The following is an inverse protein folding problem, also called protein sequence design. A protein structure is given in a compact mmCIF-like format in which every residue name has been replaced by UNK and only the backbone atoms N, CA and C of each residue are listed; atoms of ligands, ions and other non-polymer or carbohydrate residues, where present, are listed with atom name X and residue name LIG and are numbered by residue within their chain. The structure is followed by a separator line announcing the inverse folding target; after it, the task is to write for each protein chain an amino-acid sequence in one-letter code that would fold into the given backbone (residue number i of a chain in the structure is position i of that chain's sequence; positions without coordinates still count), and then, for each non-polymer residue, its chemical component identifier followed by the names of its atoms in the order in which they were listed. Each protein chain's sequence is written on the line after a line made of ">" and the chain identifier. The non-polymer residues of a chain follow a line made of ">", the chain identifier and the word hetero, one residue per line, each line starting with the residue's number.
data_IF_926827181179
#
_entry.id   IF_926827181179
#
_cell.length_a   1.000
_cell.length_b   1.000
_cell.length_c   1.000
_cell.angle_alpha   90.00
_cell.angle_beta   90.00
_cell.angle_gamma   90.00
#
_symmetry.space_group_name_H-M   'P 1'
#
loop_
_entity.id
_entity.type
_entity.pdbx_description
1 polymer ?
#
# COMPACT_ATOMS: atom_id res chain seq x y z
N UNK A 1 27.00 -3.12 20.10
CA UNK A 1 26.33 -2.70 18.96
C UNK A 1 27.05 -0.80 19.25
N UNK A 2 28.03 -0.67 18.45
CA UNK A 2 28.58 1.13 18.21
C UNK A 2 27.78 1.32 17.21
N UNK A 3 27.34 2.22 17.37
CA UNK A 3 26.40 3.41 16.80
C UNK A 3 27.94 4.41 16.17
N UNK A 4 28.09 3.97 15.10
CA UNK A 4 29.36 4.92 14.51
C UNK A 4 28.69 6.30 13.38
N UNK A 5 29.49 7.22 13.41
CA UNK A 5 28.96 8.58 12.00
C UNK A 5 28.83 7.53 10.76
N UNK A 6 29.41 6.78 10.53
CA UNK A 6 29.28 5.94 8.78
C UNK A 6 27.81 5.40 9.43
N UNK A 7 27.68 4.98 9.84
CA UNK A 7 26.26 3.94 10.22
C UNK A 7 25.27 4.88 10.22
N UNK A 8 25.43 6.20 10.89
CA UNK A 8 24.30 7.64 10.93
C UNK A 8 24.41 7.93 9.83
N UNK A 9 25.69 8.25 8.31
CA UNK A 9 25.56 8.65 7.50
C UNK A 9 24.22 7.68 6.31
N UNK A 10 25.08 6.39 7.04
CA UNK A 10 24.04 5.33 5.44
C UNK A 10 22.70 4.94 5.65
N UNK A 11 22.06 5.84 7.52
CA UNK A 11 20.73 5.54 7.46
C UNK A 11 20.26 6.76 7.20
N UNK A 12 20.64 8.00 7.22
CA UNK A 12 20.23 9.21 6.63
C UNK A 12 20.34 9.47 5.31
N UNK A 13 21.01 8.58 4.42
CA UNK A 13 21.38 8.72 2.97
C UNK A 13 19.97 7.86 2.35
N UNK A 14 19.37 6.36 3.56
CA UNK A 14 18.47 5.78 3.23
C UNK A 14 17.27 6.08 3.27
N UNK A 15 17.41 7.63 4.45
CA UNK A 15 15.88 8.10 4.75
C UNK A 15 15.66 9.31 3.64
N UNK A 16 16.67 9.37 2.90
CA UNK A 16 16.28 10.69 1.90
C UNK A 16 15.04 9.95 0.86
N UNK A 17 15.05 8.99 0.70
CA UNK A 17 13.74 8.39 -0.41
C UNK A 17 12.63 9.08 0.12
N UNK A 18 12.32 8.95 1.57
CA UNK A 18 11.55 9.65 1.83
C UNK A 18 11.28 11.20 2.67
N UNK A 19 12.03 11.63 2.01
CA UNK A 19 12.11 13.14 1.94
C UNK A 19 11.74 13.93 0.81
N UNK A 20 11.06 14.90 0.29
CA UNK A 20 11.13 16.10 -0.85
C UNK A 20 12.19 17.19 -0.56
N UNK A 21 12.31 17.62 -1.75
CA UNK A 21 13.65 18.40 -1.94
C UNK A 21 13.85 19.46 -0.58
N UNK A 22 13.00 19.68 -0.06
CA UNK A 22 13.12 20.50 1.55
C UNK A 22 13.43 19.50 2.60
N UNK A 23 13.06 18.41 2.24
CA UNK A 23 13.91 17.43 3.57
C UNK A 23 12.14 17.09 4.30
N UNK A 24 11.11 17.40 4.09
CA UNK A 24 10.13 16.96 4.45
C UNK A 24 9.32 15.88 4.31
N UNK A 25 8.76 15.03 4.88
CA UNK A 25 8.36 13.93 4.16
C UNK A 25 7.14 14.01 3.22
N UNK A 26 7.24 13.35 1.98
CA UNK A 26 6.39 13.29 0.90
C UNK A 26 5.13 13.48 1.19
N UNK A 27 4.85 14.27 0.21
CA UNK A 27 3.64 14.07 0.37
C UNK A 27 2.57 12.93 -0.37
N UNK A 28 1.53 12.28 0.25
CA UNK A 28 0.77 11.38 -0.36
C UNK A 28 0.88 11.12 -1.96
N UNK A 29 1.00 10.07 -2.13
CA UNK A 29 1.27 10.22 -3.92
C UNK A 29 -0.31 10.34 -4.59
N UNK A 30 -1.26 9.94 -3.81
CA UNK A 30 -2.50 9.92 -4.72
C UNK A 30 -3.87 10.03 -3.19
N UNK A 31 -3.72 11.78 -3.27
CA UNK A 31 -4.72 11.98 -1.92
C UNK A 31 -6.28 12.69 -2.22
N UNK A 32 -6.51 11.95 -3.52
CA UNK A 32 -7.66 12.23 -4.18
C UNK A 32 -8.36 10.88 -4.21
N UNK A 33 -7.53 9.60 -4.19
CA UNK A 33 -7.81 7.93 -4.20
C UNK A 33 -7.31 6.85 -2.85
N UNK A 34 -8.22 6.41 -2.22
CA UNK A 34 -7.82 5.63 -1.14
C UNK A 34 -7.21 4.39 -2.30
N UNK A 35 -7.97 4.07 -3.18
CA UNK A 35 -7.71 2.76 -3.74
C UNK A 35 -6.53 2.61 -4.68
N UNK A 36 -5.66 4.10 -5.38
CA UNK A 36 -4.21 4.07 -5.68
C UNK A 36 -3.48 3.97 -4.52
N UNK A 37 -3.54 4.80 -3.52
CA UNK A 37 -2.86 4.72 -2.46
C UNK A 37 -2.49 3.40 -1.77
N UNK A 38 -3.34 1.96 -2.00
CA UNK A 38 -3.82 0.96 -1.86
C UNK A 38 -2.60 0.16 -2.87
N UNK A 39 -2.70 0.62 -3.74
CA UNK A 39 -2.04 -0.16 -5.13
C UNK A 39 -0.60 0.28 -4.86
N UNK A 40 -0.44 1.61 -4.49
CA UNK A 40 0.96 1.91 -4.47
C UNK A 40 1.73 1.56 -3.49
N UNK A 41 1.20 1.59 -2.49
CA UNK A 41 1.54 0.83 -0.89
C UNK A 41 1.90 -0.38 -1.03
N UNK A 42 0.67 -1.45 -1.79
CA UNK A 42 0.95 -2.81 -1.85
C UNK A 42 1.94 -3.65 -2.92
N UNK A 43 2.21 -2.55 -4.05
CA UNK A 43 2.89 -2.80 -5.37
C UNK A 43 4.67 -2.59 -4.97
N UNK A 44 4.76 -1.03 -4.58
CA UNK A 44 6.05 -0.82 -3.79
C UNK A 44 7.25 -1.36 -3.18
N UNK A 45 5.97 -2.31 -2.49
CA UNK A 45 7.59 -2.83 -1.72
C UNK A 45 8.24 -4.16 -2.47
N UNK A 46 9.88 -3.89 -3.01
CA UNK A 46 10.06 -4.72 -3.47
C UNK A 46 9.78 -5.34 -5.28
N UNK A 47 9.22 -4.14 -5.81
CA UNK A 47 8.77 -4.15 -7.04
C UNK A 47 9.89 -3.16 -7.85
N UNK A 48 10.15 -3.27 -8.91
CA UNK A 48 10.16 -2.15 -10.06
C UNK A 48 9.48 -0.74 -10.02
N UNK A 49 9.82 0.49 -9.73
CA UNK A 49 8.58 1.60 -10.03
C UNK A 49 8.00 1.22 -11.12
N UNK A 50 8.30 0.76 -12.17
CA UNK A 50 7.60 0.60 -13.40
C UNK A 50 6.36 -0.49 -13.24
N UNK A 51 7.06 -0.91 -12.29
CA UNK A 51 5.79 -2.31 -12.17
C UNK A 51 4.56 -1.67 -11.64
N UNK A 52 4.51 -0.81 -10.69
CA UNK A 52 3.50 -0.11 -9.86
C UNK A 52 3.05 0.85 -10.24
N UNK A 53 3.66 1.86 -11.59
CA UNK A 53 2.94 2.37 -12.70
C UNK A 53 2.00 2.03 -13.43
N UNK A 54 2.28 0.85 -14.04
CA UNK A 54 1.32 -0.19 -14.92
C UNK A 54 0.47 -0.34 -13.75
N UNK A 55 0.75 -0.58 -12.98
CA UNK A 55 -0.65 -1.29 -11.81
C UNK A 55 -1.37 -0.30 -11.95
N UNK A 56 -0.87 1.16 -11.42
CA UNK A 56 -1.96 2.41 -11.33
C UNK A 56 -2.57 2.77 -12.36
N UNK A 57 -1.68 2.95 -13.33
CA UNK A 57 -2.06 3.47 -14.98
C UNK A 57 -3.50 2.49 -15.59
N UNK A 58 -3.33 0.99 -14.97
CA UNK A 58 -4.22 0.27 -15.40
C UNK A 58 -5.88 0.56 -14.91
N UNK A 59 -5.49 0.67 -13.96
CA UNK A 59 -6.92 1.25 -12.80
C UNK A 59 -7.08 2.66 -13.37
N UNK A 60 -6.43 3.44 -13.36
CA UNK A 60 -6.66 4.39 -13.60
C UNK A 60 -7.76 4.50 -14.80
N UNK A 61 -7.10 3.85 -16.16
CA UNK A 61 -7.48 3.77 -17.29
C UNK A 61 -8.74 3.64 -17.38
N UNK A 62 -9.49 2.41 -16.22
CA UNK A 62 -10.47 1.66 -16.06
C UNK A 62 -11.81 2.54 -15.24
N UNK A 63 -10.93 3.11 -14.07
CA UNK A 63 -12.12 3.36 -13.25
C UNK A 63 -11.84 4.80 -12.67
N UNK A 64 -10.77 5.59 -12.92
CA UNK A 64 -10.36 6.62 -12.94
C UNK A 64 -9.41 6.73 -11.48
N UNK A 65 -9.51 8.14 -11.56
CA UNK A 65 -8.47 8.48 -10.16
C UNK A 65 -8.79 8.93 -9.01
N UNK A 66 -10.30 8.77 -8.63
CA UNK A 66 -10.95 9.19 -7.74
C UNK A 66 -11.74 7.99 -6.44
N UNK A 67 -10.96 7.05 -6.78
CA UNK A 67 -11.94 6.08 -6.12
C UNK A 67 -11.20 5.87 -4.77
N UNK A 68 -12.11 5.37 -4.23
CA UNK A 68 -12.30 4.87 -2.31
C UNK A 68 -11.50 3.33 -2.58
N UNK A 69 -11.49 2.50 -1.19
CA UNK A 69 -11.30 1.40 -1.43
C UNK A 69 -12.57 0.01 -1.60
N UNK A 70 -13.66 0.65 -1.51
CA UNK A 70 -14.81 0.20 -1.70
C UNK A 70 -14.88 -0.22 -2.95
N UNK A 71 -14.97 0.40 -4.03
CA UNK A 71 -14.30 0.62 -5.37
C UNK A 71 -13.28 -0.42 -5.52
N UNK A 72 -12.32 -0.21 -5.40
CA UNK A 72 -10.95 -1.30 -5.64
C UNK A 72 -12.12 -2.63 -5.37
N UNK A 73 -12.34 -2.60 -4.50
CA UNK A 73 -12.96 -4.14 -3.62
C UNK A 73 -13.98 -4.40 -4.57
N UNK A 74 -15.18 -3.59 -5.18
CA UNK A 74 -16.26 -3.76 -6.11
C UNK A 74 -15.47 -4.27 -7.62
N UNK A 75 -14.70 -3.66 -8.24
CA UNK A 75 -13.72 -4.12 -9.25
C UNK A 75 -13.19 -5.49 -9.40
N UNK A 76 -12.33 -5.84 -8.21
CA UNK A 76 -12.14 -7.08 -7.80
C UNK A 76 -13.36 -8.20 -7.55
N UNK A 77 -14.56 -7.76 -6.85
CA UNK A 77 -15.72 -9.09 -7.09
C UNK A 77 -15.88 -8.93 -8.63
N UNK A 78 -16.65 -7.57 -9.03
CA UNK A 78 -16.78 -7.86 -10.26
C UNK A 78 -16.10 -8.79 -11.69
N UNK A 79 -14.70 -9.27 -11.34
CA UNK A 79 -13.66 -9.69 -12.41
C UNK A 79 -14.08 -11.26 -11.81
N UNK A 80 -14.47 -11.35 -10.90
CA UNK A 80 -14.78 -12.87 -10.03
C UNK A 80 -13.77 -12.96 -8.99
N UNK A 81 -13.07 -12.06 -8.79
CA UNK A 81 -12.19 -12.41 -7.41
C UNK A 81 -10.48 -11.93 -7.36
N UNK A 82 -9.43 -12.42 -6.58
CA UNK A 82 -8.56 -11.50 -6.88
C UNK A 82 -7.77 -11.85 -7.88
N UNK A 83 -7.94 -13.24 -8.43
CA UNK A 83 -6.43 -13.64 -9.55
C UNK A 83 -6.74 -13.59 -10.72
N UNK A 84 -8.60 -13.39 -11.55
CA UNK A 84 -8.82 -13.10 -12.45
C UNK A 84 -8.79 -11.41 -12.31
N UNK A 85 -9.14 -10.69 -11.67
CA UNK A 85 -8.52 -9.26 -11.39
C UNK A 85 -6.76 -9.41 -11.69
N UNK A 86 -6.15 -9.75 -11.27
CA UNK A 86 -4.64 -9.74 -11.34
C UNK A 86 -4.59 -9.98 -12.60
N UNK A 87 -5.10 -10.97 -13.26
CA UNK A 87 -4.78 -11.22 -14.89
C UNK A 87 -5.55 -10.35 -15.97
N UNK A 88 -6.62 -10.15 -15.39
CA UNK A 88 -7.80 -9.58 -16.78
C UNK A 88 -7.37 -7.98 -16.28
N UNK A 89 -7.75 -7.51 -15.58
CA UNK A 89 -7.84 -6.37 -15.10
C UNK A 89 -6.25 -5.66 -15.12
N UNK A 90 -5.40 -5.53 -13.91
CA UNK A 90 -4.19 -4.67 -13.96
C UNK A 90 -2.73 -5.66 -14.41
N UNK A 91 -3.28 -6.41 -15.09
CA UNK A 91 -2.59 -7.52 -15.91
C UNK A 91 -1.26 -7.72 -14.88
N UNK A 92 -1.24 -7.92 -13.46
CA UNK A 92 -0.23 -8.54 -12.40
C UNK A 92 -0.22 -9.28 -11.81
N UNK A 93 0.26 -10.57 -11.83
CA UNK A 93 0.44 -11.61 -11.29
C UNK A 93 1.47 -11.92 -10.23
N UNK A 94 1.99 -10.78 -9.73
CA UNK A 94 3.15 -10.60 -8.90
C UNK A 94 2.87 -11.64 -7.10
N UNK A 95 4.07 -12.70 -7.35
CA UNK A 95 3.45 -13.13 -5.61
C UNK A 95 3.82 -12.17 -4.45
N UNK A 96 3.46 -12.49 -3.51
CA UNK A 96 3.98 -12.28 -1.84
C UNK A 96 5.18 -11.95 -1.55
N UNK A 97 5.74 -13.37 -2.42
CA UNK A 97 7.33 -13.89 -1.83
C UNK A 97 7.46 -15.09 -2.88
N UNK A 98 8.94 -15.35 -3.61
CA UNK A 98 9.49 -16.41 -4.14
C UNK A 98 8.56 -17.84 -3.87
N UNK A 99 8.27 -18.38 -3.08
CA UNK A 99 7.71 -19.76 -2.29
C UNK A 99 6.77 -20.26 -3.54
N UNK A 100 7.05 -21.50 -3.76
CA UNK A 100 5.53 -22.14 -4.38
C UNK A 100 4.29 -21.95 -3.95
N UNK A 101 3.07 -21.64 -4.67
CA UNK A 101 2.35 -21.44 -4.27
C UNK A 101 1.88 -20.02 -3.15
N UNK A 102 2.96 -19.25 -3.30
CA UNK A 102 2.54 -17.70 -2.29
C UNK A 102 1.65 -17.24 -3.26
N UNK A 103 0.64 -16.82 -2.36
CA UNK A 103 -0.66 -15.68 -2.48
C UNK A 103 -0.09 -14.60 -3.34
N UNK A 104 -1.04 -13.77 -4.23
CA UNK A 104 -0.85 -13.15 -5.37
C UNK A 104 -0.74 -12.05 -3.89
N UNK A 105 -0.07 -10.83 -4.88
CA UNK A 105 -0.69 -9.37 -4.25
C UNK A 105 -1.98 -8.84 -4.39
N UNK A 106 -2.69 -9.53 -5.40
CA UNK A 106 -3.62 -8.78 -5.36
C UNK A 106 -4.98 -9.25 -4.36
N UNK A 107 -4.29 -10.95 -4.01
CA UNK A 107 -5.50 -11.16 -3.31
C UNK A 107 -5.23 -10.44 -1.53
N UNK A 108 -3.77 -9.87 -1.55
CA UNK A 108 -3.55 -8.85 -0.27
C UNK A 108 -4.48 -7.66 -0.51
N UNK A 109 -4.55 -7.53 -1.94
CA UNK A 109 -5.29 -6.08 -1.50
C UNK A 109 -6.22 -6.39 -1.23
N UNK A 110 -7.31 -7.61 -2.39
CA UNK A 110 -8.77 -7.77 -1.76
C UNK A 110 -8.90 -7.37 -0.31
N UNK A 111 -7.46 -8.16 0.89
CA UNK A 111 -7.64 -8.20 2.47
C UNK A 111 -7.59 -6.94 2.78
N UNK A 112 -6.74 -5.79 2.33
CA UNK A 112 -6.57 -4.31 2.27
C UNK A 112 -7.80 -4.14 2.35
N UNK A 113 -8.65 -3.82 1.47
CA UNK A 113 -10.17 -3.31 0.93
C UNK A 113 -10.75 -3.63 2.11
N UNK A 114 -11.09 -5.01 2.71
CA UNK A 114 -11.99 -5.46 3.63
C UNK A 114 -11.07 -4.71 4.91
N UNK A 115 -10.11 -5.12 5.32
CA UNK A 115 -10.02 -4.10 6.56
C UNK A 115 -10.01 -2.41 6.65
N UNK A 116 -10.30 -1.88 5.35
CA UNK A 116 -10.90 -0.66 5.51
C UNK A 116 -12.29 -0.57 5.61
N UNK A 117 -13.16 -1.99 5.02
CA UNK A 117 -14.54 -2.31 5.31
C UNK A 117 -14.80 -2.05 6.33
N UNK A 118 -14.14 -3.35 7.41
CA UNK A 118 -14.34 -3.87 8.97
C UNK A 118 -13.95 -1.78 9.38
N UNK A 119 -13.09 -1.27 9.34
CA UNK A 119 -13.46 -0.27 10.28
C UNK A 119 -13.94 1.27 9.36
N UNK A 120 -15.09 1.35 8.15
CA UNK A 120 -15.72 1.88 7.60
C UNK A 120 -14.91 3.29 7.14
N UNK A 121 -14.29 2.69 6.54
CA UNK A 121 -12.85 3.59 5.03
C UNK A 121 -13.00 3.64 4.44
N UNK A 122 -13.29 4.21 3.19
CA UNK A 122 -13.34 4.38 1.86
C UNK A 122 -12.59 5.59 1.26
N UNK A 123 -12.16 6.80 1.79
CA UNK A 123 -11.77 7.96 1.57
C UNK A 123 -10.35 8.06 2.57
N UNK A 124 -9.07 8.71 1.89
CA UNK A 124 -7.94 9.31 2.20
C UNK A 124 -8.79 9.71 3.42
N UNK A 125 -9.19 11.06 3.71
CA UNK A 125 -9.40 11.73 4.67
C UNK A 125 -10.30 10.55 5.71
N UNK A 126 -10.67 9.97 5.82
CA UNK A 126 -11.46 8.75 6.73
C UNK A 126 -10.07 8.18 6.87
N UNK A 127 -9.52 7.62 6.41
CA UNK A 127 -7.89 6.84 6.80
C UNK A 127 -7.06 7.64 7.67
N UNK A 128 -7.02 9.10 7.25
CA UNK A 128 -6.41 9.91 8.19
C UNK A 128 -6.71 10.04 9.46
N UNK A 129 -8.29 10.53 9.05
CA UNK A 129 -9.16 10.52 10.57
C UNK A 129 -8.98 9.29 11.38
N UNK A 130 -9.10 8.26 11.10
CA UNK A 130 -9.15 7.01 11.64
C UNK A 130 -7.35 6.39 11.85
N UNK A 131 -6.32 7.00 11.92
CA UNK A 131 -5.11 6.60 12.11
C UNK A 131 -5.00 7.64 12.62
N UNK A 132 -5.20 8.89 12.66
CA UNK A 132 -4.83 10.16 13.67
C UNK A 132 -3.13 10.82 13.26
N UNK A 133 -3.07 11.97 14.16
CA UNK A 133 -2.20 12.86 13.50
C UNK A 133 -0.66 11.75 13.96
N UNK A 134 -0.39 10.88 15.05
CA UNK A 134 0.67 10.55 16.08
C UNK A 134 1.20 9.61 15.02
N UNK A 135 2.35 8.88 14.48
CA UNK A 135 2.71 7.69 14.15
C UNK A 135 2.79 6.67 14.80
N UNK A 136 1.63 5.84 15.08
CA UNK A 136 1.55 5.09 16.01
C UNK A 136 2.46 3.53 15.28
N UNK A 137 3.89 3.71 15.83
CA UNK A 137 4.94 2.98 15.42
C UNK A 137 4.75 2.03 16.66
N UNK A 138 4.75 0.69 16.77
CA UNK A 138 4.76 -0.42 17.73
C UNK A 138 3.54 -0.57 18.85
N UNK A 139 3.55 -0.87 20.37
CA UNK A 139 2.33 -1.55 21.02
C UNK A 139 1.07 -0.37 20.67
N UNK A 140 1.12 0.81 20.66
CA UNK A 140 0.62 1.80 20.47
C UNK A 140 -0.06 2.31 19.13
N UNK A 141 0.10 1.37 18.21
CA UNK A 141 -0.23 1.41 16.89
C UNK A 141 -1.80 1.23 17.00
N UNK A 142 -2.83 2.04 16.85
CA UNK A 142 -4.44 2.33 16.49
C UNK A 142 -4.63 0.96 15.78
N UNK A 143 -5.92 0.45 15.72
CA UNK A 143 -5.99 -0.75 14.99
C UNK A 143 -6.28 -0.60 13.83
N UNK A 144 -6.48 0.18 12.99
CA UNK A 144 -6.21 -0.11 12.24
C UNK A 144 -4.87 -0.10 11.03
N UNK A 145 -3.21 0.42 11.68
CA UNK A 145 -2.68 0.03 11.65
C UNK A 145 -2.04 -1.15 11.78
N UNK A 146 -2.46 -1.18 13.40
CA UNK A 146 -2.39 -3.34 13.32
C UNK A 146 -3.29 -4.10 12.29
N UNK A 147 -3.86 -4.04 12.13
CA UNK A 147 -4.44 -4.83 10.94
C UNK A 147 -3.80 -4.54 9.43
N UNK A 148 -3.77 -3.46 9.30
CA UNK A 148 -2.65 -3.46 7.85
C UNK A 148 -1.56 -4.12 8.03
N UNK A 149 -0.75 -4.06 9.78
CA UNK A 149 0.37 -4.53 9.38
C UNK A 149 0.55 -6.31 9.58
N UNK A 150 -0.56 -6.34 10.41
CA UNK A 150 -1.43 -8.10 10.09
C UNK A 150 -1.17 -8.60 8.56
N UNK A 151 -0.99 -7.74 7.42
CA UNK A 151 -1.43 -8.28 5.88
C UNK A 151 -0.26 -8.90 5.79
N UNK A 152 -0.05 -9.79 4.93
CA UNK A 152 1.03 -10.81 4.51
C UNK A 152 1.98 -9.69 3.47
N UNK A 153 2.87 -10.15 4.16
CA UNK A 153 4.43 -8.79 3.42
C UNK A 153 3.94 -7.51 4.13
N UNK A 154 3.28 -6.84 5.11
CA UNK A 154 3.44 -5.70 5.66
C UNK A 154 3.91 -5.38 6.81
N UNK A 155 4.61 -6.23 7.61
CA UNK A 155 4.86 -6.83 9.38
C UNK A 155 5.87 -5.59 9.53
N UNK A 156 6.94 -5.65 8.17
CA UNK A 156 7.96 -4.21 8.42
C UNK A 156 7.42 -3.16 8.74
N UNK A 157 6.28 -2.63 8.10
CA UNK A 157 5.10 -1.36 7.91
C UNK A 157 6.38 -0.34 7.26
N UNK A 158 7.22 -0.86 5.80
CA UNK A 158 7.36 -0.46 4.96
C UNK A 158 6.24 -0.72 3.93
N UNK A 159 5.53 0.37 4.02
CA UNK A 159 4.68 0.94 2.83
C UNK A 159 4.40 1.99 3.16
#
# INVERSE_FOLDING_TARGET
>A
MEITTSSIRELAWSCEEFLDDRGEPRSISYPGSLALCILDALYSTGSHPTAVDNVTDRYIERHGESDGAKSLRYSIAEAGGPEVWAREVICNVKPVNVQPGAMLRAEVVDRATRVMADHGIDTVEQLLAAVGEEPCIGPQANVVAKAWKALPSQRSGFS
#
